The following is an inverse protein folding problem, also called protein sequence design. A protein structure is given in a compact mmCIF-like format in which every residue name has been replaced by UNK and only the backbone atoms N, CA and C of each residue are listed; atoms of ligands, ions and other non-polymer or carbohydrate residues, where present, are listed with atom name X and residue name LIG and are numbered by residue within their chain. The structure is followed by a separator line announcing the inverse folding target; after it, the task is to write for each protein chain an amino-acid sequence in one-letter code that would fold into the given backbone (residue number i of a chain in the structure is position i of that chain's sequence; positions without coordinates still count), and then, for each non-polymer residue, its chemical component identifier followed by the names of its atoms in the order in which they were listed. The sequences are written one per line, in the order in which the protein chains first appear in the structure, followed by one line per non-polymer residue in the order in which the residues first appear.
data_IF_546425248933
#
_entry.id   IF_546425248933
#
_cell.length_a   1.000
_cell.length_b   1.000
_cell.length_c   1.000
_cell.angle_alpha   90.00
_cell.angle_beta   90.00
_cell.angle_gamma   90.00
#
_symmetry.space_group_name_H-M   'P 1'
#
loop_
_entity.id
_entity.type
_entity.pdbx_description
1 polymer ?
#
# COMPACT_ATOMS: atom_id res chain seq x y z
N UNK A 1 -4.23 38.58 42.32
CA UNK A 1 -4.50 37.78 40.69
C UNK A 1 -3.21 37.96 39.93
N UNK A 2 -3.02 36.76 39.95
CA UNK A 2 -1.53 36.09 39.61
C UNK A 2 -1.42 34.34 39.23
N UNK A 3 -1.58 34.08 38.07
CA UNK A 3 -1.55 33.06 37.21
C UNK A 3 -1.48 33.69 35.36
N UNK A 4 -0.58 33.65 34.52
CA UNK A 4 -0.63 33.43 33.53
C UNK A 4 0.59 33.08 32.60
N UNK A 5 1.81 32.89 33.30
CA UNK A 5 3.15 33.17 32.26
C UNK A 5 3.35 31.76 32.31
N UNK A 6 3.27 30.83 32.42
CA UNK A 6 3.91 29.60 32.66
C UNK A 6 3.80 28.68 31.32
N UNK A 7 2.68 29.16 30.30
CA UNK A 7 2.46 27.44 29.22
C UNK A 7 3.34 28.06 27.97
N UNK A 8 3.57 29.41 27.45
CA UNK A 8 4.02 29.79 26.26
C UNK A 8 5.80 29.34 26.03
N UNK A 9 6.20 29.26 27.57
CA UNK A 9 7.90 28.92 26.96
C UNK A 9 8.03 27.03 26.77
N UNK A 10 7.12 26.22 26.84
CA UNK A 10 6.92 24.97 27.28
C UNK A 10 6.66 24.20 25.62
N UNK A 11 5.74 25.19 25.21
CA UNK A 11 4.87 24.58 23.43
C UNK A 11 6.21 24.50 22.70
N UNK A 12 7.11 26.02 22.97
CA UNK A 12 8.07 26.46 21.67
C UNK A 12 9.52 25.35 21.81
N UNK A 13 9.61 24.60 23.05
CA UNK A 13 10.75 23.59 22.95
C UNK A 13 10.25 22.68 22.28
N UNK A 14 9.29 21.81 22.54
CA UNK A 14 8.69 20.67 22.18
C UNK A 14 8.97 20.90 20.56
N UNK A 15 8.55 22.09 19.86
CA UNK A 15 8.75 22.25 18.43
C UNK A 15 9.94 21.99 18.14
N UNK A 16 10.90 22.53 18.64
CA UNK A 16 12.54 22.34 18.39
C UNK A 16 13.05 20.65 18.01
N UNK A 17 12.42 20.24 19.38
CA UNK A 17 13.21 18.58 19.34
C UNK A 17 12.27 17.88 18.48
N UNK A 18 11.25 18.10 17.91
CA UNK A 18 10.41 17.40 17.25
C UNK A 18 11.53 17.34 15.32
N UNK A 19 11.44 18.69 15.02
CA UNK A 19 12.67 18.91 13.87
C UNK A 19 13.91 18.27 13.75
N UNK A 20 14.69 18.19 15.32
CA UNK A 20 15.78 17.42 15.29
C UNK A 20 16.00 15.82 15.30
N UNK A 21 14.52 15.11 15.66
CA UNK A 21 14.65 13.81 15.63
C UNK A 21 14.06 13.00 13.90
N UNK A 22 13.71 14.16 13.54
CA UNK A 22 13.42 13.59 11.82
C UNK A 22 14.97 13.67 11.01
N UNK A 23 15.47 14.34 11.65
CA UNK A 23 16.69 14.77 11.14
C UNK A 23 17.95 13.33 10.63
N UNK A 24 18.09 12.75 12.15
CA UNK A 24 18.86 12.04 12.18
C UNK A 24 18.71 10.56 11.39
N UNK A 25 17.35 10.41 11.43
CA UNK A 25 16.53 9.26 10.60
C UNK A 25 17.42 8.74 9.38
N UNK A 26 17.33 9.82 8.36
CA UNK A 26 17.61 9.74 7.17
C UNK A 26 19.20 9.23 6.82
N UNK A 27 19.84 9.87 7.32
CA UNK A 27 21.78 9.03 7.69
C UNK A 27 21.88 7.95 7.92
N UNK A 28 21.01 7.54 8.77
CA UNK A 28 20.94 6.55 9.79
C UNK A 28 20.86 5.13 8.77
N UNK A 29 19.12 4.97 7.48
CA UNK A 29 19.22 4.63 6.73
C UNK A 29 20.32 4.09 5.44
N UNK A 30 20.97 5.23 5.27
CA UNK A 30 22.08 5.22 3.95
C UNK A 30 23.43 4.64 4.83
N UNK A 31 23.79 4.58 6.06
CA UNK A 31 24.94 3.61 7.02
C UNK A 31 24.84 2.17 6.40
N UNK A 32 23.67 1.76 6.17
CA UNK A 32 24.01 0.01 6.05
C UNK A 32 24.67 -0.24 4.61
N UNK A 33 25.04 0.74 3.78
CA UNK A 33 25.68 0.26 2.74
C UNK A 33 27.15 1.32 3.03
N UNK A 34 28.15 0.67 2.70
CA UNK A 34 29.28 1.31 2.56
C UNK A 34 29.70 2.38 1.61
N UNK A 35 28.99 1.98 0.36
CA UNK A 35 29.43 2.85 -0.91
C UNK A 35 28.41 4.12 -0.75
N UNK A 36 27.48 4.01 0.02
CA UNK A 36 26.55 5.14 -0.23
C UNK A 36 26.26 6.57 0.87
N UNK A 37 26.23 7.27 0.44
CA UNK A 37 26.37 8.39 1.35
C UNK A 37 25.01 9.74 1.03
N UNK A 38 24.75 10.22 2.09
CA UNK A 38 23.65 11.37 2.38
C UNK A 38 24.45 12.89 2.24
N UNK A 39 24.09 13.61 0.88
CA UNK A 39 24.52 15.11 0.71
C UNK A 39 23.73 16.13 1.34
N UNK A 40 23.65 16.79 2.47
CA UNK A 40 22.91 17.90 3.19
C UNK A 40 22.85 19.14 2.21
N UNK A 41 23.41 19.32 1.16
CA UNK A 41 23.30 20.44 0.59
C UNK A 41 22.45 20.35 -0.60
N UNK A 42 21.99 18.85 -1.03
CA UNK A 42 21.34 18.76 -2.54
C UNK A 42 19.79 17.51 -1.89
N UNK A 43 20.38 17.30 -0.06
CA UNK A 43 19.28 16.64 0.51
C UNK A 43 18.88 15.27 -0.33
N UNK A 44 19.69 14.90 -1.05
CA UNK A 44 19.80 12.96 -1.72
C UNK A 44 21.04 12.66 -1.46
N UNK A 45 20.77 11.30 -1.57
CA UNK A 45 21.82 9.88 -1.67
C UNK A 45 22.57 9.82 -2.66
N UNK A 46 23.77 9.68 -2.54
CA UNK A 46 24.68 9.67 -3.84
C UNK A 46 25.74 8.28 -3.05
N UNK A 47 25.88 7.82 -4.37
CA UNK A 47 27.71 6.89 -4.89
C UNK A 47 28.57 7.53 -5.40
N UNK A 48 30.07 7.36 -5.10
CA UNK A 48 30.87 7.64 -5.45
C UNK A 48 31.52 6.17 -6.02
N UNK A 49 31.75 6.26 -7.36
CA UNK A 49 32.48 5.25 -8.43
C UNK A 49 33.35 6.38 -9.06
N UNK A 50 34.86 5.64 -8.94
CA UNK A 50 35.90 6.22 -9.60
C UNK A 50 36.02 7.90 -9.18
N UNK A 51 35.40 8.39 -8.68
CA UNK A 51 35.60 9.98 -8.20
C UNK A 51 34.35 10.62 -9.14
N UNK A 52 33.64 9.92 -9.87
CA UNK A 52 32.06 10.06 -10.02
C UNK A 52 30.93 10.13 -9.23
N UNK A 53 30.41 11.39 -8.66
CA UNK A 53 29.18 10.85 -7.76
C UNK A 53 27.77 10.99 -8.73
N UNK A 54 27.31 10.05 -8.26
CA UNK A 54 25.82 9.49 -8.73
C UNK A 54 24.79 9.94 -7.87
N UNK A 55 24.05 10.71 -8.20
CA UNK A 55 22.96 11.15 -7.34
C UNK A 55 21.63 10.12 -7.11
N UNK A 56 20.96 10.09 -6.00
CA UNK A 56 19.89 8.86 -6.18
C UNK A 56 18.99 10.43 -6.87
N UNK A 57 18.24 9.36 -7.99
CA UNK A 57 16.69 10.17 -8.55
C UNK A 57 15.69 9.13 -7.99
N UNK A 58 14.65 10.33 -7.00
CA UNK A 58 14.32 9.51 -6.68
C UNK A 58 12.56 9.74 -7.32
N UNK A 59 12.45 8.31 -8.10
CA UNK A 59 11.20 8.45 -8.71
C UNK A 59 9.84 7.70 -7.54
N UNK A 60 8.97 8.66 -7.76
CA UNK A 60 7.44 8.18 -6.67
C UNK A 60 7.47 6.42 -7.12
N UNK A 61 6.82 5.88 -6.58
CA UNK A 61 6.16 4.96 -6.85
C UNK A 61 4.64 5.45 -7.83
N UNK A 62 4.21 4.52 -8.52
CA UNK A 62 3.06 5.15 -9.38
C UNK A 62 2.03 4.48 -8.78
N UNK A 63 2.20 3.72 -8.02
CA UNK A 63 1.19 2.81 -6.65
C UNK A 63 1.49 2.94 -5.66
N UNK A 64 1.05 3.45 -4.29
CA UNK A 64 1.34 3.56 -2.96
C UNK A 64 0.02 2.44 -2.52
N UNK A 65 0.72 1.66 -1.27
CA UNK A 65 -0.32 1.05 -0.52
C UNK A 65 -1.35 1.13 -0.20
N UNK A 66 -1.41 3.10 0.58
CA UNK A 66 -2.34 3.46 0.73
C UNK A 66 -3.65 2.99 -0.34
N UNK A 67 -3.31 3.56 -1.63
CA UNK A 67 -4.03 3.49 -3.21
C UNK A 67 -4.64 2.50 -3.13
N UNK A 68 -3.77 1.14 -2.92
CA UNK A 68 -4.38 -0.23 -3.37
C UNK A 68 -5.26 -0.92 -2.04
N UNK A 69 -5.36 -0.33 -1.40
CA UNK A 69 -5.84 -1.02 0.31
C UNK A 69 -7.16 -1.02 0.12
N UNK A 70 -8.41 0.19 -0.24
CA UNK A 70 -9.66 0.53 -0.45
C UNK A 70 -10.14 0.10 1.24
N UNK A 71 -11.77 0.71 0.69
CA UNK A 71 -12.40 -0.09 1.99
C UNK A 71 -13.39 -0.99 1.16
N UNK A 72 -13.89 -2.20 1.73
CA UNK A 72 -14.56 -3.17 1.20
C UNK A 72 -15.59 -3.70 1.64
N UNK A 73 -16.24 -3.60 1.40
CA UNK A 73 -17.88 -4.03 1.72
C UNK A 73 -18.56 -5.10 1.15
N UNK A 74 -19.30 -6.33 1.59
CA UNK A 74 -20.13 -6.78 1.53
C UNK A 74 -21.45 -6.46 0.75
N UNK A 75 -21.64 -7.20 -0.61
CA UNK A 75 -23.07 -6.86 -0.93
C UNK A 75 -23.88 -8.09 -1.06
N UNK A 76 -25.02 -7.84 -1.70
CA UNK A 76 -26.41 -9.10 -1.61
C UNK A 76 -25.40 -10.30 -3.11
N UNK A 77 -24.41 -9.73 -3.99
CA UNK A 77 -24.20 -10.82 -4.84
C UNK A 77 -22.43 -11.06 -4.31
N UNK A 78 -22.05 -9.98 -3.63
CA UNK A 78 -20.18 -10.19 -3.64
C UNK A 78 -20.03 -9.01 -2.85
N UNK A 79 -18.64 -8.43 -3.51
CA UNK A 79 -17.63 -7.55 -3.01
C UNK A 79 -17.48 -6.22 -3.60
N UNK A 80 -17.95 -4.98 -2.67
CA UNK A 80 -17.85 -3.54 -3.40
C UNK A 80 -16.38 -3.68 -2.72
N UNK A 81 -15.40 -2.59 -3.59
CA UNK A 81 -14.26 -2.06 -3.20
C UNK A 81 -14.51 -0.75 -3.72
N UNK A 82 -13.91 0.07 -2.61
CA UNK A 82 -13.54 1.75 -3.13
C UNK A 82 -12.02 1.94 -2.61
N UNK A 83 -11.14 2.26 -3.06
CA UNK A 83 -9.75 2.86 -3.26
C UNK A 83 -9.79 4.49 -3.19
N UNK A 84 -10.76 5.38 -2.87
CA UNK A 84 -10.82 6.68 -2.41
C UNK A 84 -10.53 7.51 -3.68
N UNK A 85 -10.27 7.19 -4.71
CA UNK A 85 -9.40 7.86 -6.10
C UNK A 85 -10.41 7.77 -7.16
N UNK A 86 -11.13 8.66 -7.51
CA UNK A 86 -12.18 8.99 -8.85
C UNK A 86 -10.65 8.99 -10.28
N UNK A 87 -9.89 9.06 -10.31
CA UNK A 87 -8.95 8.57 -11.19
C UNK A 87 -8.38 7.32 -11.07
N UNK A 88 -8.22 6.76 -10.47
CA UNK A 88 -7.91 5.20 -10.68
C UNK A 88 -8.65 4.57 -11.20
N UNK A 89 -7.80 4.07 -11.85
CA UNK A 89 -9.02 2.74 -13.19
C UNK A 89 -7.89 1.61 -13.49
N UNK A 90 -7.81 0.70 -14.11
CA UNK A 90 -7.80 -0.83 -14.29
C UNK A 90 -8.55 -2.07 -13.83
N UNK A 91 -7.93 -2.33 -13.85
CA UNK A 91 -8.38 -4.32 -13.09
C UNK A 91 -7.98 -5.01 -11.94
N UNK A 92 -9.09 -5.37 -11.51
CA UNK A 92 -8.48 -6.11 -10.37
C UNK A 92 -8.75 -7.40 -10.27
N UNK A 93 -7.39 -8.12 -10.50
CA UNK A 93 -7.25 -10.13 -10.62
C UNK A 93 -7.72 -10.14 -9.23
N UNK A 94 -8.87 -11.47 -8.50
CA UNK A 94 -9.15 -11.85 -7.73
C UNK A 94 -9.05 -13.26 -7.58
N UNK A 95 -9.26 -13.95 -6.57
CA UNK A 95 -8.84 -15.28 -6.22
C UNK A 95 -9.29 -15.43 -4.46
N UNK A 96 -9.83 -16.98 -4.58
CA UNK A 96 -10.16 -17.04 -3.09
C UNK A 96 -8.51 -17.75 -2.38
N UNK A 97 -8.63 -17.47 -1.05
CA UNK A 97 -7.24 -17.97 -0.34
C UNK A 97 -7.70 -19.25 0.21
N UNK A 98 -7.31 -20.24 0.07
CA UNK A 98 -7.58 -22.08 0.08
C UNK A 98 -6.92 -22.12 1.99
N UNK A 99 -6.86 -21.03 2.77
CA UNK A 99 -6.20 -21.67 4.38
C UNK A 99 -6.49 -23.24 4.34
N UNK A 100 -5.35 -23.64 4.66
CA UNK A 100 -5.23 -25.20 5.23
C UNK A 100 -4.30 -26.06 3.83
N UNK A 101 -4.76 -25.56 3.01
CA UNK A 101 -4.01 -26.61 1.79
C UNK A 101 -2.46 -26.41 1.72
N UNK A 102 -1.62 -25.15 2.14
CA UNK A 102 -0.71 -25.26 2.31
C UNK A 102 -0.21 -24.31 3.95
N UNK A 103 0.90 -24.22 3.75
CA UNK A 103 1.85 -23.57 5.25
C UNK A 103 1.50 -22.11 4.65
N UNK A 104 1.73 -21.34 3.80
CA UNK A 104 1.98 -20.04 3.70
C UNK A 104 0.53 -20.36 2.19
N UNK A 105 -0.44 -19.85 2.38
CA UNK A 105 -1.81 -19.80 1.28
C UNK A 105 -1.52 -18.87 0.47
N UNK A 106 -1.44 -18.73 -0.95
CA UNK A 106 -1.76 -17.89 -1.62
C UNK A 106 -3.15 -17.71 -2.42
N UNK A 107 -3.90 -16.65 -2.70
CA UNK A 107 -5.02 -15.91 -3.97
C UNK A 107 -5.00 -17.18 -5.24
N UNK A 108 -5.49 -18.26 -5.54
CA UNK A 108 -5.88 -19.13 -6.53
C UNK A 108 -6.53 -17.97 -7.13
N UNK A 109 -5.83 -17.26 -8.33
CA UNK A 109 -6.58 -16.06 -9.50
C UNK A 109 -7.65 -16.87 -10.28
N UNK A 110 -9.13 -16.45 -9.87
CA UNK A 110 -9.69 -16.69 -11.06
C UNK A 110 -9.89 -15.95 -12.19
N UNK A 111 -9.96 -16.58 -13.47
CA UNK A 111 -9.70 -16.23 -14.75
C UNK A 111 -10.65 -14.90 -15.37
N UNK A 112 -11.76 -14.46 -14.10
CA UNK A 112 -12.26 -13.35 -14.48
C UNK A 112 -11.64 -12.22 -13.78
N UNK A 113 -11.88 -10.95 -14.06
CA UNK A 113 -11.43 -9.56 -13.12
C UNK A 113 -12.62 -8.78 -13.44
N UNK A 114 -12.62 -7.90 -12.46
CA UNK A 114 -13.30 -6.52 -11.87
C UNK A 114 -12.77 -5.70 -12.71
N UNK A 115 -13.68 -4.75 -13.02
CA UNK A 115 -12.98 -3.24 -13.91
C UNK A 115 -12.84 -2.50 -12.50
N UNK A 116 -11.87 -1.60 -12.41
CA UNK A 116 -11.86 -0.60 -11.44
C UNK A 116 -12.09 1.01 -12.08
N UNK A 117 -13.37 1.31 -11.53
CA UNK A 117 -14.12 2.45 -12.52
C UNK A 117 -13.86 3.53 -11.49
N UNK A 118 -13.60 4.56 -11.42
CA UNK A 118 -13.70 5.77 -10.94
C UNK A 118 -13.50 5.15 -9.33
N UNK A 119 -12.45 5.06 -9.41
CA UNK A 119 -11.72 4.03 -7.66
C UNK A 119 -12.65 2.68 -7.27
N UNK A 120 -13.61 2.25 -7.97
CA UNK A 120 -14.65 1.34 -7.47
C UNK A 120 -14.72 0.36 -8.30
N UNK A 121 -15.01 -1.11 -7.58
CA UNK A 121 -14.88 -2.29 -8.58
C UNK A 121 -15.54 -3.19 -7.64
N UNK A 122 -16.13 -4.03 -8.40
CA UNK A 122 -17.66 -5.10 -7.61
C UNK A 122 -16.87 -6.44 -8.18
N UNK A 123 -16.69 -7.16 -7.10
CA UNK A 123 -16.44 -8.81 -7.33
C UNK A 123 -18.22 -9.54 -7.37
N UNK A 124 -18.19 -10.05 -8.07
CA UNK A 124 -19.60 -11.12 -8.44
C UNK A 124 -19.35 -12.27 -7.88
N UNK A 125 -19.33 -12.76 -6.35
CA UNK A 125 -19.14 -14.40 -6.12
C UNK A 125 -20.09 -15.36 -5.72
N UNK A 126 -21.49 -14.70 -5.44
CA UNK A 126 -22.57 -15.66 -6.25
C UNK A 126 -22.60 -16.25 -7.91
N UNK A 127 -22.45 -15.55 -8.82
CA UNK A 127 -22.23 -15.52 -9.87
C UNK A 127 -20.84 -16.44 -10.90
N UNK A 128 -20.32 -16.23 -10.26
CA UNK A 128 -18.76 -16.33 -10.92
C UNK A 128 -18.04 -17.23 -10.00
N UNK A 129 -18.19 -17.31 -8.66
CA UNK A 129 -17.25 -18.47 -7.34
C UNK A 129 -17.90 -18.89 -6.69
N UNK A 130 -18.89 -19.53 -7.45
CA UNK A 130 -19.66 -20.49 -7.37
C UNK A 130 -19.78 -21.74 -7.26
N UNK A 131 -20.51 -22.96 -6.69
CA UNK A 131 -20.81 -24.13 -7.55
C UNK A 131 -18.96 -24.75 -7.27
N UNK A 132 -19.08 -24.85 -9.10
CA UNK A 132 -17.74 -25.76 -9.03
C UNK A 132 -16.32 -25.14 -8.77
N UNK A 133 -17.09 -23.40 -9.11
CA UNK A 133 -15.48 -22.66 -8.52
C UNK A 133 -15.66 -22.20 -7.08
N UNK A 134 -16.50 -22.88 -6.49
CA UNK A 134 -16.60 -22.39 -5.09
C UNK A 134 -15.20 -23.46 -3.77
N UNK A 135 -13.99 -23.62 -4.85
CA UNK A 135 -12.61 -23.72 -4.36
C UNK A 135 -12.80 -23.98 -2.34
N UNK A 136 -13.11 -23.11 -1.71
CA UNK A 136 -13.27 -23.23 -0.56
C UNK A 136 -14.41 -23.58 0.62
N UNK A 137 -15.63 -23.87 -0.15
CA UNK A 137 -17.01 -24.00 0.63
C UNK A 137 -17.60 -22.73 1.05
N UNK A 138 -17.22 -21.39 0.18
CA UNK A 138 -17.61 -20.60 0.97
C UNK A 138 -19.07 -20.55 1.12
N UNK A 139 -19.99 -21.11 -0.16
CA UNK A 139 -21.41 -20.99 0.35
C UNK A 139 -21.88 -21.87 1.66
N UNK A 140 -21.30 -22.76 1.66
CA UNK A 140 -22.04 -23.52 3.25
C UNK A 140 -21.11 -22.86 3.83
N UNK A 141 -20.29 -22.43 4.56
CA UNK A 141 -19.26 -21.59 6.08
C UNK A 141 -20.00 -20.50 6.15
N UNK A 142 -20.59 -19.70 4.74
CA UNK A 142 -20.83 -18.14 5.05
C UNK A 142 -19.67 -17.67 5.37
N UNK A 143 -18.57 -17.79 5.30
CA UNK A 143 -16.95 -16.90 4.91
C UNK A 143 -16.12 -17.47 4.23
N UNK A 144 -15.14 -16.58 4.01
CA UNK A 144 -14.28 -16.83 3.00
C UNK A 144 -12.53 -15.91 3.26
N UNK A 145 -11.98 -16.02 2.49
CA UNK A 145 -10.87 -14.92 2.10
C UNK A 145 -10.59 -14.71 0.62
N UNK A 146 -10.71 -13.31 0.61
CA UNK A 146 -10.23 -13.48 -1.00
C UNK A 146 -8.96 -12.76 -0.79
N UNK A 147 -7.98 -12.39 -1.79
CA UNK A 147 -6.65 -11.72 -2.28
C UNK A 147 -6.80 -11.50 -3.79
N UNK A 148 -6.34 -10.15 -3.59
CA UNK A 148 -6.26 -9.52 -5.36
C UNK A 148 -5.35 -8.63 -5.75
N UNK A 149 -5.06 -8.37 -6.98
CA UNK A 149 -4.00 -7.46 -7.61
C UNK A 149 -4.67 -6.50 -8.28
N UNK A 150 -3.59 -5.15 -8.20
CA UNK A 150 -3.96 -4.08 -9.20
C UNK A 150 -3.54 -4.17 -10.32
N UNK A 151 -3.86 -4.52 -11.65
CA UNK A 151 -3.58 -3.96 -12.89
C UNK A 151 -3.69 -3.00 -13.74
N UNK A 152 -3.09 -2.19 -14.63
CA UNK A 152 -3.68 -0.96 -15.27
C UNK A 152 -3.68 -2.23 -16.53
N UNK A 153 -4.31 -1.31 -17.63
CA UNK A 153 -4.96 -1.69 -18.72
C UNK A 153 -3.81 -2.79 -19.71
N UNK A 154 -2.48 -2.46 -19.64
CA UNK A 154 -1.19 -2.65 -20.21
C UNK A 154 -0.97 -4.23 -19.25
N UNK A 155 -1.42 -4.33 -18.84
CA UNK A 155 -1.25 -5.75 -17.63
C UNK A 155 -0.01 -5.47 -16.93
N UNK A 156 0.27 -4.13 -15.90
CA UNK A 156 1.29 -3.79 -15.44
C UNK A 156 0.55 -3.55 -13.78
N UNK A 157 1.86 -4.08 -12.85
CA UNK A 157 1.28 -3.61 -11.46
C UNK A 157 1.85 -2.55 -11.18
#
# INVERSE_FOLDING_TARGET
MRKSIFITFLVLTAITEFALGQEDSLVSIYKVHSNLYFSRNTESAFFDLDGKRYYELFSPASYTLDRVKGTALGTATGIFIDFQDEEFTGKLMYGFIPFGDSKHPHPVYFRASADIIQGRATINLSQVLSGRYDMIGWQEKGYGTIGYRVINDEGRM
#
